data_IF_219416612898
#
_entry.id   IF_219416612898
#
_cell.length_a   1.000
_cell.length_b   1.000
_cell.length_c   1.000
_cell.angle_alpha   90.00
_cell.angle_beta   90.00
_cell.angle_gamma   90.00
#
_symmetry.space_group_name_H-M   'P 1'
#
loop_
_entity.id
_entity.type
_entity.pdbx_description
1 polymer ?
#
# COMPACT_ATOMS: atom_id res chain seq x y z
N UNK A 1 83.50 37.75 11.16
CA UNK A 1 82.74 36.29 11.74
C UNK A 1 81.18 37.13 11.25
N UNK A 2 80.70 36.17 10.34
CA UNK A 2 79.43 37.13 9.81
C UNK A 2 78.51 35.34 10.03
N UNK A 3 77.64 35.81 10.49
CA UNK A 3 76.21 34.80 10.99
C UNK A 3 75.33 35.15 9.69
N UNK A 4 75.35 33.90 9.08
CA UNK A 4 73.67 33.37 8.35
C UNK A 4 72.84 33.05 8.73
N UNK A 5 72.13 33.83 9.08
CA UNK A 5 70.30 32.97 9.44
C UNK A 5 69.66 32.29 8.24
N UNK A 6 69.28 31.07 8.08
CA UNK A 6 68.73 30.51 7.17
C UNK A 6 67.21 31.01 7.29
N UNK A 7 66.20 30.60 6.57
CA UNK A 7 64.75 31.11 6.31
C UNK A 7 64.38 29.37 6.72
N UNK A 8 63.55 28.95 7.81
CA UNK A 8 62.90 28.22 7.98
C UNK A 8 61.12 28.32 6.90
N UNK A 9 61.03 27.32 6.21
CA UNK A 9 60.11 27.32 5.04
C UNK A 9 59.06 26.62 6.12
N UNK A 10 58.18 27.58 6.30
CA UNK A 10 56.60 26.58 7.52
C UNK A 10 56.02 26.38 5.99
N UNK A 11 56.08 24.79 5.84
CA UNK A 11 54.93 23.90 4.98
C UNK A 11 53.17 23.75 6.15
N UNK A 12 52.53 24.81 5.12
CA UNK A 12 51.18 24.81 5.89
C UNK A 12 50.59 23.50 5.34
N UNK A 13 49.99 22.25 5.40
CA UNK A 13 49.82 21.38 5.32
C UNK A 13 47.98 21.57 5.39
N UNK A 14 47.34 21.63 4.37
CA UNK A 14 46.02 22.25 4.40
C UNK A 14 45.35 20.89 4.21
N UNK A 15 44.62 20.13 5.16
CA UNK A 15 43.73 18.93 5.19
C UNK A 15 42.22 19.39 4.71
N UNK A 16 42.00 18.97 3.26
CA UNK A 16 40.98 19.04 2.80
C UNK A 16 39.82 17.96 3.66
N UNK A 17 39.31 18.34 4.91
CA UNK A 17 38.14 17.42 5.30
C UNK A 17 36.87 17.29 3.98
N UNK A 18 37.44 16.25 3.36
CA UNK A 18 36.03 16.79 2.30
C UNK A 18 34.66 15.71 3.03
N UNK A 19 33.95 16.34 3.78
CA UNK A 19 33.00 15.84 4.07
C UNK A 19 31.88 15.17 2.65
N UNK A 20 32.01 13.33 2.72
CA UNK A 20 31.19 13.10 2.29
C UNK A 20 29.51 13.02 2.96
N UNK A 21 28.72 14.20 2.41
CA UNK A 21 27.39 14.25 2.65
C UNK A 21 27.08 12.87 2.07
N UNK A 22 26.45 11.94 2.44
CA UNK A 22 25.91 10.89 2.15
C UNK A 22 24.04 11.23 2.98
N UNK A 23 23.69 12.15 1.44
CA UNK A 23 22.42 12.49 1.06
C UNK A 23 21.11 10.56 1.38
N UNK A 24 21.46 10.49 2.59
CA UNK A 24 20.32 9.24 2.79
C UNK A 24 19.23 9.96 1.65
N UNK A 25 19.29 9.21 0.75
CA UNK A 25 17.43 9.11 -0.04
C UNK A 25 16.34 8.39 0.99
N UNK A 26 16.05 9.30 1.68
CA UNK A 26 14.81 8.53 2.72
C UNK A 26 13.55 8.08 1.74
N UNK A 27 13.89 6.95 1.62
CA UNK A 27 12.88 6.56 0.61
C UNK A 27 11.24 6.83 1.18
N UNK A 28 10.63 7.51 0.88
CA UNK A 28 9.46 8.16 0.96
C UNK A 28 8.95 7.44 1.13
N UNK A 29 8.15 6.82 2.46
CA UNK A 29 7.04 5.86 3.11
C UNK A 29 5.72 5.95 1.79
N UNK A 30 5.35 4.53 1.37
CA UNK A 30 4.25 4.65 0.78
C UNK A 30 3.10 5.53 1.46
N UNK A 31 2.79 6.17 0.20
CA UNK A 31 1.57 7.21 0.77
C UNK A 31 0.01 6.54 0.54
N UNK A 32 -0.30 6.00 1.30
CA UNK A 32 -2.01 4.99 1.23
C UNK A 32 -3.32 5.80 1.21
N UNK A 33 -2.98 7.20 2.23
CA UNK A 33 -4.31 7.65 2.61
C UNK A 33 -4.98 8.63 1.07
N UNK A 34 -5.87 8.56 1.28
CA UNK A 34 -7.15 8.96 0.58
C UNK A 34 -8.27 7.88 0.28
N UNK A 35 -9.12 8.54 -0.46
CA UNK A 35 -9.88 7.57 -1.26
C UNK A 35 -10.12 6.99 -2.81
N UNK A 36 -10.09 5.60 -3.10
CA UNK A 36 -9.46 5.32 -3.87
C UNK A 36 -11.06 4.09 -4.84
N UNK A 37 -10.54 4.47 -6.09
CA UNK A 37 -11.85 3.54 -6.58
C UNK A 37 -11.28 2.40 -7.13
N UNK A 38 -11.60 1.32 -7.07
CA UNK A 38 -11.68 0.16 -7.84
C UNK A 38 -11.68 0.31 -9.21
N UNK A 39 -10.85 0.08 -9.96
CA UNK A 39 -10.86 -0.33 -11.78
C UNK A 39 -11.22 -1.24 -11.99
N UNK A 40 -10.20 -2.58 -11.47
CA UNK A 40 -10.19 -3.32 -12.05
C UNK A 40 -9.96 -4.55 -10.82
N UNK A 41 -10.40 -5.87 -10.61
CA UNK A 41 -10.32 -6.47 -9.80
C UNK A 41 -10.35 -8.32 -10.11
N UNK A 42 -9.55 -8.83 -9.75
CA UNK A 42 -8.97 -10.37 -10.43
C UNK A 42 -8.84 -11.17 -9.39
N UNK A 43 -9.64 -12.71 -9.08
CA UNK A 43 -9.05 -13.35 -8.59
C UNK A 43 -7.93 -14.66 -9.08
N UNK A 44 -7.34 -15.44 -8.81
CA UNK A 44 -6.42 -16.31 -9.38
C UNK A 44 -6.94 -17.80 -8.38
N UNK A 45 -7.23 -18.42 -9.04
CA UNK A 45 -7.45 -20.13 -8.42
C UNK A 45 -6.79 -20.88 -8.81
N UNK A 46 -5.59 -21.12 -8.36
CA UNK A 46 -5.04 -22.31 -9.28
C UNK A 46 -4.22 -21.71 -10.56
N UNK A 47 -5.07 -22.07 -11.57
CA UNK A 47 -4.11 -21.93 -13.21
C UNK A 47 -5.71 -20.53 -13.34
N UNK A 48 -6.64 -20.64 -13.23
CA UNK A 48 -7.81 -19.41 -13.30
C UNK A 48 -7.35 -17.89 -12.99
N UNK A 49 -7.87 -17.73 -13.78
CA UNK A 49 -7.79 -15.75 -13.43
C UNK A 49 -8.92 -15.29 -13.85
N UNK A 50 -9.74 -15.01 -13.38
CA UNK A 50 -11.29 -14.31 -13.60
C UNK A 50 -11.73 -13.16 -12.44
N UNK A 51 -11.95 -12.44 -13.73
CA UNK A 51 -12.12 -11.08 -13.35
C UNK A 51 -13.82 -10.59 -11.93
N UNK A 52 -13.32 -9.75 -11.20
CA UNK A 52 -14.71 -9.95 -10.33
C UNK A 52 -16.17 -9.32 -11.28
N UNK A 53 -16.59 -10.00 -10.80
CA UNK A 53 -18.29 -10.55 -11.36
C UNK A 53 -18.78 -8.87 -11.03
N UNK A 54 -20.05 -8.56 -12.07
CA UNK A 54 -21.10 -7.58 -11.50
C UNK A 54 -20.56 -6.33 -11.97
N UNK A 55 -21.79 -5.55 -12.33
CA UNK A 55 -21.73 -4.52 -12.68
C UNK A 55 -21.93 -3.87 -10.89
N UNK A 56 -20.66 -3.24 -10.50
CA UNK A 56 -21.19 -2.17 -9.21
C UNK A 56 -19.54 -1.52 -8.86
N UNK A 57 -20.00 -0.66 -8.67
CA UNK A 57 -18.89 0.32 -7.35
C UNK A 57 -18.49 0.21 -6.71
N UNK A 58 -16.97 0.08 -6.26
CA UNK A 58 -16.50 -0.31 -5.13
C UNK A 58 -15.33 0.66 -4.82
N UNK A 59 -15.41 1.66 -3.61
CA UNK A 59 -14.11 2.41 -3.05
C UNK A 59 -13.40 1.51 -1.82
N UNK A 60 -12.58 1.79 -1.70
CA UNK A 60 -11.31 1.89 -0.34
C UNK A 60 -11.11 3.30 -0.14
N UNK A 61 -11.19 3.32 1.23
CA UNK A 61 -10.84 4.44 2.17
C UNK A 61 -9.98 4.24 2.94
N UNK A 62 -8.40 4.70 2.86
CA UNK A 62 -7.79 4.94 3.86
C UNK A 62 -7.31 6.40 4.36
N UNK A 63 -7.12 5.92 5.88
CA UNK A 63 -6.39 6.89 6.89
C UNK A 63 -4.88 6.71 7.86
N UNK A 64 -4.76 7.40 8.31
CA UNK A 64 -3.26 6.96 9.10
C UNK A 64 -3.36 5.84 9.56
N UNK A 65 -4.38 4.94 10.02
CA UNK A 65 -4.62 3.98 11.04
C UNK A 65 -5.57 2.95 10.45
N UNK A 66 -6.76 3.34 9.83
CA UNK A 66 -7.70 2.65 9.65
C UNK A 66 -8.14 2.44 8.06
N UNK A 67 -8.40 1.38 7.43
CA UNK A 67 -9.05 1.46 5.70
C UNK A 67 -10.74 0.98 6.19
N UNK A 68 -11.47 1.13 5.09
CA UNK A 68 -12.09 0.76 4.76
C UNK A 68 -12.72 0.91 3.59
N UNK A 69 -13.56 -0.73 3.06
CA UNK A 69 -13.92 -0.54 1.54
C UNK A 69 -15.45 -0.77 1.71
N UNK A 70 -16.25 -0.15 0.46
CA UNK A 70 -17.88 -0.12 0.17
C UNK A 70 -17.88 -0.65 -1.09
N UNK A 71 -18.63 -1.51 -1.23
CA UNK A 71 -19.13 -1.93 -2.50
C UNK A 71 -20.38 -1.82 -2.37
N UNK A 72 -20.87 -1.61 -4.03
CA UNK A 72 -22.56 -1.01 -4.36
C UNK A 72 -22.83 -1.47 -5.86
N UNK A 73 -23.64 -2.65 -5.78
CA UNK A 73 -24.27 -2.56 -7.48
C UNK A 73 -24.61 -1.03 -7.73
N UNK A 74 -24.13 -0.78 -8.99
CA UNK A 74 -23.95 0.38 -10.09
C UNK A 74 -25.62 0.66 -10.23
N UNK A 75 -26.53 -0.33 -10.85
CA UNK A 75 -27.92 -0.45 -11.21
C UNK A 75 -28.49 -0.97 -9.92
N UNK A 76 -28.72 -1.11 -9.55
CA UNK A 76 -29.57 -2.51 -8.02
C UNK A 76 -31.03 -2.08 -8.58
N UNK A 77 -31.99 -3.23 -8.47
CA UNK A 77 -33.42 -3.41 -9.16
C UNK A 77 -33.98 -2.88 -7.70
N UNK A 78 -35.07 -2.11 -8.46
CA UNK A 78 -36.41 -1.69 -7.66
C UNK A 78 -36.77 -2.12 -6.21
N UNK A 79 -36.31 -3.97 -6.15
CA UNK A 79 -37.05 -4.62 -4.94
C UNK A 79 -35.47 -4.80 -4.09
N UNK A 80 -35.64 -5.30 -3.25
CA UNK A 80 -34.99 -5.49 -2.09
C UNK A 80 -33.37 -6.52 -2.71
N UNK A 81 -33.49 -6.67 -3.63
CA UNK A 81 -32.20 -7.61 -4.07
C UNK A 81 -30.66 -6.55 -3.91
N UNK A 82 -30.40 -5.43 -4.14
CA UNK A 82 -29.71 -4.57 -4.25
C UNK A 82 -29.00 -5.04 -3.54
N UNK A 83 -27.14 -5.20 -4.02
CA UNK A 83 -25.85 -6.08 -3.20
C UNK A 83 -25.22 -4.64 -2.72
N UNK A 84 -24.75 -4.89 -1.11
CA UNK A 84 -24.08 -3.95 -0.68
C UNK A 84 -23.12 -4.89 0.68
N UNK A 85 -21.93 -4.69 0.28
CA UNK A 85 -20.99 -5.13 0.70
C UNK A 85 -19.98 -4.51 1.99
N UNK A 86 -19.84 -4.26 2.91
CA UNK A 86 -18.84 -3.11 3.03
C UNK A 86 -17.95 -4.01 4.11
N UNK A 87 -16.59 -3.29 4.86
CA UNK A 87 -15.85 -4.15 5.64
C UNK A 87 -14.72 -2.88 6.12
N UNK A 88 -13.82 -2.84 6.85
CA UNK A 88 -12.82 -2.33 7.50
C UNK A 88 -12.08 -2.75 8.74
N UNK A 89 -11.31 -1.45 9.11
CA UNK A 89 -10.26 -2.50 10.67
C UNK A 89 -9.14 -1.35 10.49
N UNK A 90 -8.29 -2.15 11.37
CA UNK A 90 -6.91 -0.78 11.43
C UNK A 90 -6.09 -1.54 10.37
N UNK A 91 -4.95 -1.18 9.94
CA UNK A 91 -4.62 -1.60 8.80
C UNK A 91 -2.52 -1.58 9.74
N UNK A 92 -1.75 -2.24 8.92
CA UNK A 92 0.00 -1.84 9.30
C UNK A 92 0.96 -1.75 8.14
N UNK A 93 1.55 -0.79 7.81
CA UNK A 93 2.08 -0.65 6.75
C UNK A 93 3.79 -1.07 6.77
N UNK A 94 4.55 -2.00 6.14
CA UNK A 94 6.19 -2.00 6.19
C UNK A 94 6.24 -2.40 5.05
N UNK A 95 7.38 -1.06 4.93
CA UNK A 95 7.93 -1.24 3.27
C UNK A 95 6.48 -1.45 2.31
N UNK A 96 6.31 -2.07 1.29
CA UNK A 96 5.32 -2.34 0.35
C UNK A 96 4.12 -3.36 0.98
N UNK A 97 4.76 -4.07 2.67
CA UNK A 97 3.11 -4.77 2.94
C UNK A 97 2.25 -4.00 3.53
N UNK A 98 1.66 -3.92 2.98
CA UNK A 98 0.02 -3.46 3.66
C UNK A 98 -0.44 -4.62 4.19
N UNK A 99 -0.84 -5.24 5.61
CA UNK A 99 -2.04 -5.75 6.36
C UNK A 99 -3.04 -5.28 6.75
N UNK A 100 -3.93 -5.22 6.29
CA UNK A 100 -4.98 -5.30 7.11
C UNK A 100 -5.79 -6.41 7.91
N UNK A 101 -6.08 -5.79 8.87
CA UNK A 101 -7.20 -6.66 10.08
C UNK A 101 -8.75 -6.13 10.06
N UNK A 102 -9.12 -7.03 9.35
CA UNK A 102 -10.57 -6.54 8.98
C UNK A 102 -11.62 -6.95 10.10
N UNK A 103 -11.60 -5.82 10.99
CA UNK A 103 -12.35 -5.83 12.60
C UNK A 103 -13.76 -5.86 12.25
N UNK A 104 -14.59 -5.15 11.27
CA UNK A 104 -15.53 -4.97 10.78
C UNK A 104 -16.18 -5.24 9.44
N UNK A 105 -16.94 -6.87 9.73
CA UNK A 105 -17.61 -7.46 8.24
C UNK A 105 -18.50 -7.98 8.63
N UNK A 106 -19.53 -8.12 7.25
CA UNK A 106 -20.88 -8.93 7.60
C UNK A 106 -20.76 -10.38 7.63
N UNK A 107 -20.33 -11.26 7.24
CA UNK A 107 -19.26 -11.87 7.56
C UNK A 107 -18.76 -12.91 8.40
N UNK A 108 -19.04 -13.83 9.05
CA UNK A 108 -18.30 -14.11 11.21
C UNK A 108 -16.78 -14.73 10.12
N UNK A 109 -16.75 -15.24 9.63
CA UNK A 109 -15.91 -16.21 9.12
C UNK A 109 -14.99 -15.57 8.18
N UNK A 110 -14.85 -14.37 7.89
CA UNK A 110 -13.68 -13.21 7.84
C UNK A 110 -13.36 -11.98 8.33
N UNK A 111 -14.37 -11.85 9.53
CA UNK A 111 -13.97 -10.90 10.54
C UNK A 111 -13.11 -11.27 11.39
N UNK A 112 -12.31 -10.48 11.88
CA UNK A 112 -10.89 -10.69 12.43
C UNK A 112 -9.68 -11.56 12.09
N UNK A 113 -9.81 -11.34 11.49
CA UNK A 113 -8.49 -11.87 10.13
C UNK A 113 -7.63 -11.07 9.75
N UNK A 114 -6.51 -10.80 9.66
CA UNK A 114 -5.07 -10.24 8.97
C UNK A 114 -5.17 -11.26 7.34
N UNK A 115 -5.07 -9.25 6.72
CA UNK A 115 -5.04 -10.21 5.21
C UNK A 115 -3.62 -9.42 4.80
N UNK A 116 -2.78 -9.68 4.32
CA UNK A 116 -1.51 -9.68 4.01
C UNK A 116 -1.29 -9.39 2.08
N UNK A 117 -1.09 -8.03 1.75
CA UNK A 117 -1.05 -7.80 0.58
C UNK A 117 -0.20 -7.11 0.25
N UNK A 118 1.15 -7.33 -0.95
CA UNK A 118 1.84 -6.41 -1.61
C UNK A 118 1.02 -5.23 -2.22
N UNK A 119 1.61 -4.07 -2.02
CA UNK A 119 1.00 -2.42 -2.52
C UNK A 119 2.19 -1.80 -3.22
N UNK A 120 1.45 -1.43 -4.46
CA UNK A 120 2.42 -0.43 -5.15
C UNK A 120 1.71 0.79 -5.29
N UNK A 121 2.68 1.85 -5.65
CA UNK A 121 1.58 3.15 -5.73
C UNK A 121 2.61 4.11 -6.89
N UNK A 122 1.86 4.19 -7.74
CA UNK A 122 2.32 4.72 -8.74
C UNK A 122 1.49 6.16 -9.45
N UNK A 123 1.76 6.98 -9.06
CA UNK A 123 1.10 8.45 -9.37
C UNK A 123 -0.01 8.58 -8.54
N UNK A 124 -1.11 8.30 -9.07
CA UNK A 124 -2.75 8.56 -8.49
C UNK A 124 -3.34 6.74 -8.75
N UNK A 125 -2.18 5.84 -8.84
CA UNK A 125 -2.55 4.32 -9.21
C UNK A 125 -2.48 3.47 -7.74
N UNK A 126 -2.55 2.91 -7.19
CA UNK A 126 -2.68 2.05 -6.33
C UNK A 126 -3.26 0.64 -6.74
N UNK A 127 -2.00 -0.34 -6.68
CA UNK A 127 -2.37 -1.56 -7.22
C UNK A 127 -1.78 -2.83 -5.49
N UNK A 128 -2.65 -3.47 -5.61
CA UNK A 128 -2.91 -4.41 -4.32
C UNK A 128 -3.20 -5.79 -4.74
N UNK A 129 -1.63 -6.50 -4.36
CA UNK A 129 -1.62 -8.22 -4.62
C UNK A 129 -1.42 -8.65 -3.41
N UNK A 130 -2.05 -10.17 -2.85
CA UNK A 130 -1.83 -10.83 -1.83
C UNK A 130 -2.89 -12.37 -1.67
N UNK A 131 -3.03 -12.68 -1.12
CA UNK A 131 -3.59 -14.18 -0.95
C UNK A 131 -4.80 -13.64 0.33
N UNK A 132 -5.92 -13.85 -0.09
CA UNK A 132 -7.26 -14.18 0.62
C UNK A 132 -7.18 -15.70 0.90
N UNK A 133 -7.58 -16.09 2.64
CA UNK A 133 -7.83 -17.65 2.96
C UNK A 133 -8.17 -17.44 3.77
N UNK A 134 -9.65 -18.10 3.54
CA UNK A 134 -10.62 -18.45 4.85
C UNK A 134 -11.47 -19.66 4.57
N UNK A 135 -10.88 -20.59 5.19
CA UNK A 135 -11.06 -21.97 5.30
C UNK A 135 -12.67 -22.50 5.71
N UNK A 136 -12.84 -21.62 6.57
CA UNK A 136 -14.46 -21.80 6.68
C UNK A 136 -15.15 -21.11 5.59
N UNK A 137 -15.12 -20.11 5.01
CA UNK A 137 -15.88 -19.91 3.60
C UNK A 137 -15.48 -20.37 2.65
N UNK A 138 -14.23 -21.83 2.53
CA UNK A 138 -13.68 -22.12 1.29
C UNK A 138 -13.36 -21.33 0.57
N UNK A 139 -12.22 -20.61 0.93
CA UNK A 139 -11.45 -18.99 0.15
C UNK A 139 -10.08 -19.66 0.19
N UNK A 140 -9.95 -20.08 -0.68
CA UNK A 140 -8.33 -19.70 -1.00
C UNK A 140 -8.06 -18.95 -2.70
N UNK A 141 -7.57 -17.98 -2.53
CA UNK A 141 -7.30 -17.52 -3.58
C UNK A 141 -6.40 -16.46 -3.59
N UNK A 142 -5.74 -15.99 -4.68
CA UNK A 142 -4.83 -14.45 -4.75
C UNK A 142 -5.74 -14.05 -5.39
N UNK A 143 -5.99 -12.74 -4.95
CA UNK A 143 -6.75 -11.15 -5.74
C UNK A 143 -5.41 -10.19 -6.04
N UNK A 144 -6.06 -9.68 -7.32
CA UNK A 144 -4.56 -8.47 -7.61
C UNK A 144 -6.75 -7.09 -7.63
N UNK A 145 -5.91 -6.41 -7.42
CA UNK A 145 -6.72 -5.11 -7.36
C UNK A 145 -6.02 -4.38 -7.90
N UNK A 146 -7.14 -3.01 -9.07
CA UNK A 146 -5.90 -1.46 -9.23
C UNK A 146 -6.99 -0.53 -8.89
N UNK A 147 -6.77 0.47 -8.14
CA UNK A 147 -7.53 1.44 -8.08
C UNK A 147 -6.98 2.49 -8.30
N UNK A 148 -7.72 3.77 -8.82
CA UNK A 148 -7.10 5.25 -8.46
C UNK A 148 -7.63 5.82 -7.86
N UNK A 149 -6.93 7.26 -7.11
CA UNK A 149 -7.55 7.93 -6.45
C UNK A 149 -8.40 9.11 -7.03
N UNK A 150 -9.11 9.47 -5.97
CA UNK A 150 -11.01 10.03 -6.08
C UNK A 150 -10.06 11.31 -5.80
N UNK A 151 -10.42 12.22 -6.44
CA UNK A 151 -10.04 13.52 -6.28
C UNK A 151 -11.02 14.49 -6.66
#
# INVERSE_FOLDING_TARGET
MKNTIAPTCLVLIIACLSCCACTQSGTAGLHLNGTWQLVTGMTITGKDTVPYAGDFRMIKIINDTHFAFLRHDKNPPKDSSNHFDAGGGIYTLSGNQYTEHLDYYSDRNWEGKPFTFTVEVRGDTLIQTGIEKVDAAHIDHIIIEKYVMVR
#
